data_IF_030091483314
#
_entry.id   IF_030091483314
#
_cell.length_a   1.000
_cell.length_b   1.000
_cell.length_c   1.000
_cell.angle_alpha   90.00
_cell.angle_beta   90.00
_cell.angle_gamma   90.00
#
_symmetry.space_group_name_H-M   'P 1'
#
loop_
_entity.id
_entity.type
_entity.pdbx_description
1 polymer ?
#
# COMPACT_ATOMS: atom_id res chain seq x y z
N UNK A 1 0.75 -7.80 -27.30
CA UNK A 1 -0.42 -8.14 -26.48
C UNK A 1 -0.61 -6.57 -25.31
N UNK A 2 -1.28 -5.68 -25.66
CA UNK A 2 -1.44 -4.26 -24.92
C UNK A 2 -1.30 -4.67 -23.35
N UNK A 3 -0.03 -3.82 -22.59
CA UNK A 3 0.03 -3.90 -20.79
C UNK A 3 -1.17 -2.71 -20.44
N UNK A 4 -2.14 -2.99 -19.64
CA UNK A 4 -2.94 -2.33 -18.98
C UNK A 4 -2.16 -2.06 -17.27
N UNK A 5 -0.89 -1.15 -17.31
CA UNK A 5 -0.30 -0.84 -15.96
C UNK A 5 -1.27 -0.16 -14.95
N UNK A 6 -1.63 -0.28 -13.53
CA UNK A 6 -2.09 0.36 -13.19
C UNK A 6 -0.94 0.64 -11.77
N UNK A 7 -0.92 1.98 -11.23
CA UNK A 7 0.39 2.52 -10.73
C UNK A 7 -0.08 2.29 -9.00
N UNK A 8 0.26 1.93 -7.94
CA UNK A 8 -0.08 2.44 -6.66
C UNK A 8 1.49 3.29 -6.27
N UNK A 9 1.89 3.95 -5.65
CA UNK A 9 2.38 4.82 -4.82
C UNK A 9 2.36 4.80 -3.34
N UNK A 10 3.53 4.90 -2.79
CA UNK A 10 3.92 5.52 -1.05
C UNK A 10 3.96 6.58 -1.42
N UNK A 11 4.56 7.22 0.07
CA UNK A 11 5.11 9.00 0.21
C UNK A 11 5.63 8.89 1.51
N UNK A 12 5.64 7.58 2.09
CA UNK A 12 6.16 7.68 3.73
C UNK A 12 7.35 9.18 3.93
N UNK A 13 8.26 8.89 3.24
CA UNK A 13 9.18 9.95 3.29
C UNK A 13 8.85 11.16 2.94
N UNK A 14 8.16 11.78 1.77
CA UNK A 14 7.86 12.87 1.91
C UNK A 14 6.67 13.26 2.88
N UNK A 15 5.95 12.29 3.65
CA UNK A 15 4.88 12.83 4.35
C UNK A 15 5.60 13.26 5.59
N UNK A 16 6.70 12.36 6.27
CA UNK A 16 7.58 12.71 7.24
C UNK A 16 8.42 14.27 6.68
N UNK A 17 8.80 14.01 5.61
CA UNK A 17 9.50 15.83 5.62
C UNK A 17 8.89 17.10 5.70
N UNK A 18 7.65 16.89 5.18
CA UNK A 18 6.66 17.54 5.56
C UNK A 18 5.58 17.91 6.46
N UNK A 19 5.94 16.77 7.49
CA UNK A 19 5.40 16.93 8.68
C UNK A 19 6.50 17.67 9.70
N UNK A 20 7.77 16.95 9.10
CA UNK A 20 9.17 17.56 10.15
C UNK A 20 8.89 19.21 9.77
N UNK A 21 8.90 20.00 8.20
CA UNK A 21 8.52 21.48 7.76
C UNK A 21 7.30 22.02 9.20
N UNK A 22 6.81 21.38 8.95
CA UNK A 22 5.25 21.89 10.15
C UNK A 22 6.13 21.94 11.42
N UNK A 23 6.59 21.16 11.72
CA UNK A 23 7.03 21.09 13.06
C UNK A 23 5.89 20.20 13.79
N UNK A 24 5.55 19.33 13.15
CA UNK A 24 4.53 18.65 13.47
C UNK A 24 4.96 16.63 13.72
N UNK A 25 4.73 16.34 15.09
CA UNK A 25 5.63 14.91 15.51
C UNK A 25 5.10 14.05 14.84
N UNK A 26 5.64 13.05 13.84
CA UNK A 26 5.65 11.68 13.44
C UNK A 26 5.47 10.65 14.11
N UNK A 27 4.97 9.78 14.72
CA UNK A 27 5.06 8.91 15.22
C UNK A 27 4.39 7.38 14.79
N UNK A 28 4.84 6.20 15.08
CA UNK A 28 4.90 4.87 14.31
C UNK A 28 4.29 3.83 15.58
N UNK A 29 3.32 2.97 15.24
CA UNK A 29 2.68 1.64 15.72
C UNK A 29 2.90 0.66 14.95
N UNK A 30 3.37 -0.43 15.00
CA UNK A 30 3.27 -1.68 14.19
C UNK A 30 3.32 -1.25 13.20
N UNK A 31 4.50 -1.05 12.31
CA UNK A 31 4.53 -0.60 11.31
C UNK A 31 3.79 0.44 10.68
N UNK A 32 2.68 1.28 11.17
CA UNK A 32 1.92 1.83 10.41
C UNK A 32 1.99 3.38 11.44
N UNK A 33 1.56 4.49 10.59
CA UNK A 33 1.81 5.77 10.93
C UNK A 33 0.73 6.36 11.70
N UNK A 34 1.22 6.22 13.40
CA UNK A 34 -0.27 6.92 14.18
C UNK A 34 -0.60 8.39 13.08
N UNK A 35 -2.01 8.39 12.76
CA UNK A 35 -2.22 9.24 11.93
C UNK A 35 -3.32 10.30 12.80
N UNK A 36 -3.36 11.61 13.13
CA UNK A 36 -4.36 12.10 14.01
C UNK A 36 -5.07 12.50 12.89
N UNK A 37 -5.95 13.62 13.36
CA UNK A 37 -6.61 14.88 12.32
C UNK A 37 -6.12 15.45 11.52
N UNK A 38 -4.75 16.36 11.99
CA UNK A 38 -4.07 17.48 11.87
C UNK A 38 -2.77 16.53 10.27
N UNK A 39 -2.29 14.83 11.02
CA UNK A 39 -2.10 14.08 10.12
C UNK A 39 -2.08 13.99 8.85
N UNK A 40 -4.26 13.57 9.05
CA UNK A 40 -4.30 13.16 7.63
C UNK A 40 -4.83 14.13 6.67
N UNK A 41 -4.95 15.51 7.36
CA UNK A 41 -4.68 16.48 5.83
C UNK A 41 -3.55 16.65 5.32
N UNK A 42 -2.32 16.18 5.88
CA UNK A 42 -0.71 16.39 5.17
C UNK A 42 -0.58 15.31 4.75
N UNK A 43 -0.85 14.30 5.37
CA UNK A 43 -0.92 13.03 4.71
C UNK A 43 -1.78 12.85 2.51
N UNK A 44 -3.37 13.54 3.18
CA UNK A 44 -3.55 13.57 1.67
C UNK A 44 -2.95 14.80 0.85
N UNK A 45 -2.66 15.89 1.05
CA UNK A 45 -2.06 17.01 0.74
C UNK A 45 -0.75 16.11 -0.15
N UNK A 46 0.45 15.61 0.54
CA UNK A 46 1.57 15.02 -0.17
C UNK A 46 1.18 13.32 -0.73
N UNK A 47 0.60 13.26 -0.63
CA UNK A 47 0.13 11.78 -1.40
C UNK A 47 -0.84 12.02 -2.37
N UNK A 48 -2.08 12.83 -2.10
CA UNK A 48 -2.95 13.19 -3.63
C UNK A 48 -2.16 13.94 -4.41
N UNK A 49 -1.76 14.85 -3.75
CA UNK A 49 -1.04 16.39 -4.52
C UNK A 49 0.22 16.48 -5.35
N UNK A 50 0.93 16.22 -3.92
CA UNK A 50 2.30 15.94 -4.36
C UNK A 50 3.16 15.15 -5.33
N UNK A 51 3.15 14.07 -4.57
CA UNK A 51 3.63 12.53 -4.46
C UNK A 51 3.01 12.02 -6.27
N UNK A 52 1.72 12.09 -6.02
CA UNK A 52 0.65 11.41 -7.17
C UNK A 52 0.97 12.15 -8.29
N UNK A 53 1.14 13.89 -8.66
CA UNK A 53 1.04 14.59 -9.47
C UNK A 53 2.60 14.84 -10.25
N UNK A 54 3.56 14.55 -9.09
CA UNK A 54 4.89 14.34 -9.90
C UNK A 54 5.50 13.04 -10.83
N UNK A 55 4.61 12.10 -10.21
CA UNK A 55 4.88 10.83 -10.83
C UNK A 55 3.82 10.68 -12.03
N UNK A 56 2.77 11.10 -12.09
CA UNK A 56 2.17 11.57 -13.37
C UNK A 56 2.64 12.32 -14.68
N UNK A 57 3.42 13.46 -14.09
CA UNK A 57 4.74 14.07 -14.76
C UNK A 57 5.33 13.24 -15.68
N UNK A 58 5.84 12.44 -14.40
CA UNK A 58 7.32 11.33 -15.27
C UNK A 58 6.78 10.26 -16.05
N UNK A 59 5.42 9.93 -16.03
CA UNK A 59 4.73 8.92 -16.81
C UNK A 59 4.36 9.76 -18.15
N UNK A 60 4.08 11.11 -18.20
CA UNK A 60 3.50 11.94 -19.97
C UNK A 60 4.65 11.70 -20.48
N UNK A 61 5.66 12.42 -19.62
CA UNK A 61 7.22 12.87 -20.21
C UNK A 61 7.80 11.64 -20.74
N UNK A 62 7.48 10.26 -20.51
CA UNK A 62 8.21 8.54 -20.82
C UNK A 62 7.23 8.55 -21.97
N UNK A 63 5.81 9.44 -22.25
CA UNK A 63 4.94 8.97 -23.45
C UNK A 63 3.80 8.33 -23.19
N UNK A 64 3.73 7.95 -21.64
CA UNK A 64 2.97 7.72 -21.35
C UNK A 64 0.97 8.59 -21.79
N UNK A 65 0.08 7.99 -20.84
CA UNK A 65 -1.65 8.83 -20.86
C UNK A 65 -1.62 8.77 -19.12
N UNK A 66 -1.19 9.22 -18.47
CA UNK A 66 -1.22 8.99 -17.03
C UNK A 66 -2.23 10.01 -16.72
N UNK A 67 -3.71 9.37 -15.66
CA UNK A 67 -4.47 9.91 -14.94
C UNK A 67 -4.02 9.53 -13.56
N UNK A 68 -3.80 10.82 -12.41
CA UNK A 68 -3.74 10.68 -10.81
C UNK A 68 -4.77 10.47 -10.40
N UNK A 69 -5.45 9.88 -9.28
CA UNK A 69 -6.40 9.50 -8.54
C UNK A 69 -5.89 9.26 -7.13
N UNK A 70 -6.98 9.07 -6.18
CA UNK A 70 -6.93 8.68 -4.92
C UNK A 70 -7.62 7.13 -4.80
N UNK A 71 -7.96 6.47 -3.81
CA UNK A 71 -9.08 5.38 -3.47
C UNK A 71 -10.52 5.94 -2.98
N UNK A 72 -10.42 7.38 -2.93
CA UNK A 72 -11.74 8.37 -3.02
C UNK A 72 -12.08 9.05 -3.83
N UNK A 73 -11.29 9.04 -5.08
CA UNK A 73 -11.85 9.19 -6.11
C UNK A 73 -13.20 8.28 -6.83
N UNK A 74 -14.46 9.08 -6.77
CA UNK A 74 -15.37 7.55 -7.57
C UNK A 74 -15.93 6.65 -6.20
N UNK A 75 -15.75 7.01 -5.50
CA UNK A 75 -15.55 6.01 -3.89
C UNK A 75 -15.07 4.71 -4.37
N UNK A 76 -14.11 5.05 -4.79
CA UNK A 76 -13.52 3.45 -5.16
C UNK A 76 -12.88 2.58 -4.43
N UNK A 77 -12.36 2.95 -3.38
CA UNK A 77 -11.68 2.02 -2.27
C UNK A 77 -12.44 2.39 -0.70
N UNK A 78 -13.14 1.74 -0.36
CA UNK A 78 -13.69 1.88 0.78
C UNK A 78 -13.05 0.90 2.11
N UNK A 79 -12.71 1.82 3.17
CA UNK A 79 -12.05 0.78 3.89
C UNK A 79 -12.34 1.56 5.58
N UNK A 80 -12.20 0.14 6.20
CA UNK A 80 -12.40 0.11 7.95
C UNK A 80 -10.95 1.01 8.63
N UNK A 81 -11.29 1.49 10.05
CA UNK A 81 -10.29 1.48 10.54
C UNK A 81 -9.07 0.34 10.77
N UNK A 82 -8.06 1.03 10.87
CA UNK A 82 -7.12 -0.41 11.15
C UNK A 82 -7.18 -0.54 12.97
N UNK A 83 -6.98 -1.83 13.73
CA UNK A 83 -7.04 -1.85 14.67
C UNK A 83 -5.76 -3.02 14.80
N UNK A 84 -4.96 -2.41 16.02
CA UNK A 84 -3.64 -3.26 15.83
C UNK A 84 -3.76 -3.50 17.59
N UNK A 85 -3.00 -4.76 17.87
CA UNK A 85 -2.79 -4.49 19.32
C UNK A 85 -1.18 -5.15 19.61
N UNK A 86 -0.50 -4.23 20.11
CA UNK A 86 0.72 -4.44 20.99
C UNK A 86 0.64 -5.33 22.22
N UNK A 87 1.46 -6.33 22.03
CA UNK A 87 1.88 -6.58 23.87
C UNK A 87 2.79 -5.97 24.46
N UNK A 88 2.36 -5.17 25.19
CA UNK A 88 3.68 -4.40 26.39
C UNK A 88 4.24 -5.28 26.99
N UNK A 89 5.65 -5.04 26.44
CA UNK A 89 6.87 -5.76 27.01
C UNK A 89 6.91 -5.53 28.52
N UNK A 90 6.11 -4.82 29.22
CA UNK A 90 6.84 -4.85 31.27
C UNK A 90 5.44 -5.61 31.75
N UNK A 91 4.30 -5.64 31.32
CA UNK A 91 3.12 -6.29 31.46
C UNK A 91 2.60 -7.78 30.71
N UNK A 92 3.43 -8.38 29.81
CA UNK A 92 2.82 -8.84 28.71
C UNK A 92 0.86 -8.60 28.65
N UNK A 93 0.76 -7.96 28.80
CA UNK A 93 -0.47 -7.84 28.18
C UNK A 93 -0.82 -6.83 26.81
N UNK A 94 -1.78 -7.57 25.81
CA UNK A 94 -2.32 -6.47 24.74
C UNK A 94 -3.28 -5.63 25.05
N UNK A 95 -2.43 -4.76 24.28
CA UNK A 95 -2.98 -3.41 24.40
C UNK A 95 -3.96 -2.83 23.15
N UNK A 96 -4.63 -2.49 22.94
CA UNK A 96 -5.43 -2.25 21.62
C UNK A 96 -4.63 -0.70 21.54
N UNK A 97 -4.18 -0.24 19.98
CA UNK A 97 -3.26 1.04 19.79
C UNK A 97 -4.36 1.54 19.23
N UNK A 98 -4.55 2.85 18.95
CA UNK A 98 -5.34 3.93 18.39
C UNK A 98 -4.82 4.46 17.00
N UNK A 99 -5.08 4.20 15.83
CA UNK A 99 -3.72 4.60 14.98
C UNK A 99 -4.37 5.74 14.31
N UNK A 100 -5.63 5.89 14.88
CA UNK A 100 -6.20 7.20 14.05
C UNK A 100 -6.76 6.76 13.02
N UNK A 101 -6.63 7.96 12.15
CA UNK A 101 -7.23 7.81 10.51
C UNK A 101 -6.17 6.86 9.63
N UNK A 102 -5.90 5.77 10.03
CA UNK A 102 -5.73 4.77 9.27
C UNK A 102 -6.90 3.53 9.02
N UNK A 103 -6.34 3.35 8.15
CA UNK A 103 -7.96 1.84 6.88
C UNK A 103 -6.97 0.96 6.60
N UNK A 104 -8.06 -0.57 6.42
CA UNK A 104 -7.33 -1.31 5.84
C UNK A 104 -8.68 -1.30 4.80
N UNK A 105 -8.59 -1.71 3.41
CA UNK A 105 -9.15 -1.86 2.59
C UNK A 105 -10.30 -2.85 2.69
N UNK A 106 -11.38 -2.68 2.53
CA UNK A 106 -12.94 -3.44 2.54
C UNK A 106 -13.46 -3.66 0.97
N UNK A 107 -13.76 -2.88 0.29
CA UNK A 107 -14.24 -3.26 -0.97
C UNK A 107 -13.92 -2.02 -1.76
N UNK A 108 -13.31 -2.75 -2.75
CA UNK A 108 -12.84 -2.49 -4.05
C UNK A 108 -13.70 -1.82 -5.46
N UNK A 109 -14.42 -0.84 -5.76
CA UNK A 109 -14.87 -0.33 -7.19
C UNK A 109 -14.15 -0.22 -7.89
N UNK A 110 -14.21 -0.84 -8.95
CA UNK A 110 -13.68 -0.99 -10.62
C UNK A 110 -13.90 -0.58 -11.47
N UNK A 111 -15.63 0.13 -11.22
CA UNK A 111 -16.07 1.31 -12.21
C UNK A 111 -15.09 2.45 -12.98
N UNK A 112 -14.94 2.97 -12.12
CA UNK A 112 -14.06 4.08 -12.43
C UNK A 112 -12.66 3.66 -13.15
N UNK A 113 -11.80 2.15 -12.99
CA UNK A 113 -10.39 1.77 -12.96
C UNK A 113 -10.89 1.46 -14.53
N UNK A 114 -11.75 0.84 -14.93
CA UNK A 114 -12.02 0.07 -15.85
C UNK A 114 -12.09 1.07 -16.79
N UNK A 115 -12.98 2.20 -16.62
CA UNK A 115 -13.26 3.15 -17.21
C UNK A 115 -11.68 3.67 -18.47
N UNK A 116 -11.03 4.23 -16.77
CA UNK A 116 -9.79 4.87 -17.77
C UNK A 116 -8.96 3.83 -18.51
N UNK A 117 -8.90 2.33 -18.20
CA UNK A 117 -8.26 1.31 -18.47
C UNK A 117 -9.20 1.36 -20.49
N UNK A 118 -9.72 1.43 -20.16
CA UNK A 118 -10.85 1.02 -21.45
C UNK A 118 -10.58 2.29 -22.46
N UNK A 119 -9.90 3.50 -21.97
CA UNK A 119 -9.40 4.84 -22.32
C UNK A 119 -7.67 5.06 -22.68
N UNK A 120 -7.33 3.57 -22.57
CA UNK A 120 -5.93 3.52 -22.66
C UNK A 120 -5.31 4.55 -21.23
N UNK A 121 -5.51 4.73 -20.71
CA UNK A 121 -4.74 5.55 -19.61
C UNK A 121 -4.00 5.31 -18.90
N UNK A 122 -3.53 5.29 -18.08
CA UNK A 122 -2.67 4.70 -16.88
C UNK A 122 -3.01 5.42 -15.49
N UNK A 123 -3.63 4.71 -14.60
CA UNK A 123 -4.46 5.14 -13.21
C UNK A 123 -3.15 5.23 -12.52
N UNK A 124 -2.86 6.41 -11.81
CA UNK A 124 -1.95 6.27 -10.88
C UNK A 124 -2.30 6.65 -9.25
N UNK A 125 -2.59 6.18 -8.44
CA UNK A 125 -3.31 5.68 -7.15
C UNK A 125 -2.39 5.93 -6.20
N UNK A 126 -3.04 6.71 -5.19
CA UNK A 126 -2.30 7.50 -4.06
C UNK A 126 -3.06 6.45 -2.86
N UNK A 127 -2.61 5.98 -2.09
CA UNK A 127 -3.11 4.82 -0.98
C UNK A 127 -3.85 5.87 0.04
N UNK A 128 -5.07 6.54 0.09
CA UNK A 128 -5.95 6.84 0.34
C UNK A 128 -7.69 6.49 0.08
N UNK A 129 -8.51 6.27 1.25
CA UNK A 129 -9.40 5.39 1.03
C UNK A 129 -10.57 6.30 1.40
N UNK A 130 -11.85 5.94 1.69
CA UNK A 130 -13.49 6.46 2.25
C UNK A 130 -13.23 5.33 3.12
N UNK A 131 -13.72 6.10 4.71
CA UNK A 131 -14.63 5.13 5.39
C UNK A 131 -15.54 5.13 5.12
N UNK A 132 -16.45 4.13 5.96
CA UNK A 132 -17.94 4.05 5.47
C UNK A 132 -19.23 4.96 6.35
N UNK A 133 -18.38 6.09 7.25
CA UNK A 133 -18.88 7.38 7.48
C UNK A 133 -18.28 8.49 6.95
N UNK A 134 -17.70 8.15 5.57
CA UNK A 134 -16.95 9.43 5.06
C UNK A 134 -15.56 10.29 5.35
N UNK A 135 -14.80 9.67 6.26
CA UNK A 135 -13.96 10.42 6.74
C UNK A 135 -12.33 9.38 5.11
N UNK A 136 -11.58 10.36 5.70
CA UNK A 136 -10.58 10.35 4.60
C UNK A 136 -9.75 9.08 5.52
N UNK A 137 -9.15 7.86 5.12
CA UNK A 137 -8.15 6.78 5.73
C UNK A 137 -6.91 6.74 4.70
N UNK A 138 -5.85 6.86 5.81
CA UNK A 138 -4.22 6.51 5.44
C UNK A 138 -4.05 4.89 5.07
N UNK A 139 -4.09 5.06 4.06
CA UNK A 139 -3.85 3.38 4.05
C UNK A 139 -2.01 2.94 3.55
N UNK A 140 -1.58 1.34 3.97
CA UNK A 140 -0.35 1.58 3.36
C UNK A 140 -0.62 1.10 1.61
N UNK A 141 0.68 1.42 1.40
CA UNK A 141 0.53 1.45 -0.18
C UNK A 141 0.27 0.02 -0.48
N UNK A 142 1.85 -0.89 -0.18
CA UNK A 142 1.42 -2.61 -0.11
C UNK A 142 0.20 -2.69 -0.07
N UNK A 143 -0.70 -2.57 0.92
CA UNK A 143 -2.19 -3.30 1.40
C UNK A 143 -2.64 -2.85 0.41
N UNK A 144 -2.97 -1.24 0.21
CA UNK A 144 -3.92 -0.54 -0.98
C UNK A 144 -3.81 -1.64 -2.04
N UNK A 145 -2.37 -2.23 -2.88
CA UNK A 145 -2.21 -1.96 -3.59
C UNK A 145 -2.38 -3.48 -3.92
N UNK A 146 -2.47 -4.50 -3.34
CA UNK A 146 -2.87 -5.83 -2.87
C UNK A 146 -4.27 -5.50 -3.07
N UNK A 147 -5.14 -5.40 -2.88
CA UNK A 147 -6.62 -5.02 -2.13
C UNK A 147 -7.27 -4.44 -4.46
N UNK A 148 -6.38 -3.61 -4.47
CA UNK A 148 -6.48 -3.32 -5.65
C UNK A 148 -6.72 -4.10 -7.18
N UNK A 149 -4.60 -4.98 -6.74
CA UNK A 149 -4.86 -6.00 -7.50
C UNK A 149 -5.36 -7.26 -7.74
N UNK A 150 -6.03 -7.70 -6.25
CA UNK A 150 -6.75 -8.57 -6.49
C UNK A 150 -8.55 -8.70 -7.12
N UNK A 151 -8.88 -7.26 -6.72
CA UNK A 151 -10.25 -6.92 -7.44
C UNK A 151 -10.31 -6.84 -9.05
N UNK A 152 -9.25 -6.61 -9.62
CA UNK A 152 -8.74 -6.41 -10.89
C UNK A 152 -8.21 -7.76 -11.38
N UNK A 153 -8.17 -9.03 -10.65
CA UNK A 153 -8.02 -10.09 -10.91
C UNK A 153 -6.70 -9.80 -11.90
N UNK A 154 -5.19 -9.17 -10.81
CA UNK A 154 -4.16 -8.66 -12.00
C UNK A 154 -3.43 -9.73 -12.52
N UNK A 155 -3.15 -9.91 -13.84
CA UNK A 155 -1.76 -10.85 -14.29
C UNK A 155 -0.91 -11.23 -13.53
N UNK A 156 -0.39 -9.91 -13.10
CA UNK A 156 0.74 -9.26 -12.10
C UNK A 156 0.34 -8.59 -10.83
N UNK A 157 0.94 -8.62 -10.03
CA UNK A 157 1.24 -7.10 -9.14
C UNK A 157 2.83 -7.09 -8.58
N UNK A 158 3.03 -5.78 -9.10
CA UNK A 158 5.16 -5.79 -9.11
C UNK A 158 5.05 -5.19 -7.94
N UNK A 159 5.72 -5.49 -6.65
CA UNK A 159 6.27 -4.88 -5.52
C UNK A 159 7.44 -4.17 -6.08
N UNK A 160 7.77 -3.02 -6.27
CA UNK A 160 9.30 -2.66 -6.17
C UNK A 160 9.64 -2.06 -4.91
N UNK A 161 10.72 -2.56 -4.89
CA UNK A 161 11.53 -2.34 -3.38
C UNK A 161 12.82 -1.64 -3.31
N UNK A 162 13.77 -1.66 -2.59
CA UNK A 162 15.04 -1.32 -2.13
C UNK A 162 15.75 -2.00 -2.17
N UNK A 163 15.32 -3.57 -2.11
CA UNK A 163 16.30 -4.70 -1.83
C UNK A 163 15.53 -5.80 -3.01
N UNK A 164 17.08 -6.75 -3.45
CA UNK A 164 16.31 -7.47 -4.44
C UNK A 164 15.37 -8.12 -4.69
N UNK A 165 14.54 -8.47 -3.54
CA UNK A 165 14.09 -9.62 -2.87
C UNK A 165 14.21 -10.60 -1.90
N UNK A 166 13.63 -11.67 -1.87
CA UNK A 166 13.36 -11.85 -0.53
C UNK A 166 14.82 -13.14 -0.09
N UNK A 167 15.28 -13.19 0.55
CA UNK A 167 16.67 -13.40 0.70
C UNK A 167 16.83 -14.67 1.90
N UNK A 168 17.84 -15.49 1.51
CA UNK A 168 17.56 -16.71 2.55
C UNK A 168 18.12 -16.50 3.63
N UNK A 169 18.77 -17.21 4.77
CA UNK A 169 19.27 -17.02 5.98
C UNK A 169 21.12 -16.68 5.56
N UNK A 170 21.43 -17.43 4.35
CA UNK A 170 22.92 -16.92 3.63
C UNK A 170 23.12 -15.48 2.60
N UNK A 171 22.02 -14.24 2.65
CA UNK A 171 21.60 -13.74 2.20
C UNK A 171 21.54 -13.80 0.26
N UNK A 172 21.45 -14.96 0.06
CA UNK A 172 20.93 -15.32 -1.46
C UNK A 172 19.64 -15.24 -1.75
N UNK A 173 19.42 -14.58 -3.40
CA UNK A 173 18.35 -14.52 -3.51
C UNK A 173 17.35 -15.63 -3.42
N UNK A 174 16.01 -15.60 -2.95
CA UNK A 174 14.90 -16.94 -3.48
C UNK A 174 14.09 -16.39 -4.65
N UNK A 175 14.66 -16.92 -5.71
CA UNK A 175 13.86 -16.60 -7.31
C UNK A 175 12.42 -16.78 -7.31
N UNK A 176 12.11 -18.05 -6.38
CA UNK A 176 10.45 -18.24 -6.20
C UNK A 176 10.54 -19.30 -5.13
N UNK A 177 9.20 -18.70 -4.93
CA UNK A 177 8.39 -19.14 -3.24
C UNK A 177 7.02 -19.47 -3.67
N UNK A 178 6.56 -20.65 -2.80
CA UNK A 178 4.90 -21.09 -2.96
C UNK A 178 4.52 -19.73 -1.62
N UNK A 179 2.93 -20.30 -1.52
CA UNK A 179 2.48 -19.42 -0.58
C UNK A 179 3.07 -20.14 1.24
N UNK A 180 3.18 -21.28 0.52
CA UNK A 180 3.26 -22.64 1.63
C UNK A 180 4.85 -22.48 2.49
N UNK A 181 5.90 -21.94 1.28
CA UNK A 181 7.30 -21.83 1.51
C UNK A 181 7.44 -20.51 2.66
N UNK A 182 6.94 -19.55 1.70
CA UNK A 182 6.98 -17.87 2.41
C UNK A 182 6.31 -17.98 3.74
N UNK A 183 5.08 -18.21 3.96
CA UNK A 183 4.65 -18.64 5.46
C UNK A 183 5.78 -19.47 6.39
N UNK A 184 6.04 -20.29 6.08
CA UNK A 184 7.07 -21.06 6.28
C UNK A 184 8.32 -20.47 6.85
N UNK A 185 9.23 -19.38 6.20
CA UNK A 185 10.39 -18.80 6.26
C UNK A 185 9.85 -17.46 6.81
N UNK A 186 8.52 -17.22 6.87
CA UNK A 186 8.11 -16.18 8.19
C UNK A 186 8.03 -16.49 9.74
N UNK A 187 7.59 -18.12 9.62
CA UNK A 187 7.72 -18.81 11.13
C UNK A 187 9.03 -19.31 11.74
N UNK A 188 9.81 -19.53 10.64
CA UNK A 188 11.23 -19.63 10.65
C UNK A 188 12.36 -18.69 10.98
N UNK A 189 11.70 -17.29 11.07
CA UNK A 189 12.21 -16.33 10.96
C UNK A 189 13.32 -15.94 9.89
N UNK A 190 13.25 -16.48 8.70
CA UNK A 190 14.27 -16.30 7.57
C UNK A 190 13.56 -14.90 7.21
N UNK A 191 12.27 -14.53 7.17
CA UNK A 191 11.40 -13.28 6.52
C UNK A 191 11.54 -12.47 7.57
N UNK A 192 11.78 -11.52 7.68
CA UNK A 192 11.92 -10.79 8.85
C UNK A 192 11.64 -9.16 8.36
N UNK A 193 11.70 -8.63 9.41
CA UNK A 193 11.40 -6.95 9.60
C UNK A 193 10.57 -6.43 8.17
N UNK A 194 10.81 -5.47 7.89
CA UNK A 194 9.90 -4.89 6.94
C UNK A 194 9.85 -6.23 5.78
N UNK A 195 10.16 -6.86 5.13
CA UNK A 195 9.94 -8.05 4.10
C UNK A 195 8.68 -8.84 4.58
N UNK A 196 8.29 -8.97 6.08
CA UNK A 196 7.52 -9.61 6.51
C UNK A 196 5.75 -9.07 6.07
N UNK A 197 5.19 -7.57 5.65
CA UNK A 197 4.22 -7.11 5.23
C UNK A 197 3.93 -7.43 4.00
N UNK A 198 5.14 -6.92 3.46
CA UNK A 198 5.26 -7.15 1.67
C UNK A 198 5.27 -9.02 1.45
N UNK A 199 5.78 -9.41 1.65
CA UNK A 199 5.23 -11.46 2.01
C UNK A 199 3.48 -11.32 2.00
N UNK A 200 3.08 -10.83 3.07
CA UNK A 200 2.15 -11.26 3.50
C UNK A 200 1.20 -10.08 2.66
N UNK A 201 0.85 -9.35 2.19
CA UNK A 201 0.66 -8.88 0.75
C UNK A 201 0.82 -9.40 -0.70
N UNK A 202 1.91 -9.83 -0.51
CA UNK A 202 2.08 -10.64 -1.80
C UNK A 202 1.06 -12.15 -1.44
N UNK A 203 0.89 -12.90 -0.01
CA UNK A 203 0.17 -14.04 -0.33
C UNK A 203 -1.41 -13.30 -0.25
N UNK A 204 -1.62 -12.47 0.39
CA UNK A 204 -3.12 -12.02 0.28
C UNK A 204 -3.77 -11.99 -0.96
N UNK A 205 -2.60 -11.24 -1.97
CA UNK A 205 -2.52 -10.79 -3.91
C UNK A 205 -3.41 -12.08 -4.18
N UNK A 206 -2.21 -13.02 -3.85
CA UNK A 206 -2.48 -14.23 -4.60
C UNK A 206 -3.96 -14.63 -4.31
N UNK A 207 -4.16 -15.02 -2.75
CA UNK A 207 -5.37 -15.29 -2.29
C UNK A 207 -7.39 -15.00 -2.75
N UNK A 208 -6.59 -13.69 -2.98
CA UNK A 208 -7.92 -12.67 -3.75
C UNK A 208 -7.88 -13.01 -5.75
N UNK A 209 -7.36 -13.62 -5.92
CA UNK A 209 -7.26 -14.03 -7.63
C UNK A 209 -5.88 -13.68 -8.49
N UNK A 210 -5.10 -12.68 -7.89
CA UNK A 210 -4.01 -12.03 -9.03
C UNK A 210 -3.21 -13.19 -9.04
N UNK A 211 -2.59 -13.51 -10.39
CA UNK A 211 -1.93 -14.79 -10.69
C UNK A 211 -0.54 -14.72 -10.48
N UNK A 212 0.08 -13.99 -10.02
CA UNK A 212 1.23 -14.20 -9.77
C UNK A 212 2.26 -12.46 -9.18
N UNK A 213 2.71 -12.81 -7.99
CA UNK A 213 3.15 -11.48 -7.01
C UNK A 213 4.66 -11.33 -7.43
N UNK A 214 5.62 -10.60 -8.03
CA UNK A 214 6.84 -10.20 -7.93
C UNK A 214 7.38 -9.21 -7.17
N UNK A 215 8.48 -8.97 -6.30
CA UNK A 215 9.53 -8.58 -5.47
C UNK A 215 10.63 -8.26 -5.96
N UNK A 216 10.54 -7.07 -6.56
CA UNK A 216 11.63 -6.28 -7.44
C UNK A 216 12.21 -4.97 -6.71
#
# INVERSE_FOLDING_TARGET
TAINPVVVHGGGPQIAAMLKRLGIKSEFAAGLRITDAATIEIVEMVLAGSVNKQLVGYINEAGGKAVGLSGKDGNMVKASKTTRTMVDPDSNIEKAIDLGFVGDPDKVDLTLLNQLIGYELIPVLAPLATSHDGQTLNVNADTFAGAVAGALKAKRLLLLTDVPGVLDKSKKLIPELSVKDARKLIADGTISGGMIPKVETCIYALEQGVQGVVII
#
